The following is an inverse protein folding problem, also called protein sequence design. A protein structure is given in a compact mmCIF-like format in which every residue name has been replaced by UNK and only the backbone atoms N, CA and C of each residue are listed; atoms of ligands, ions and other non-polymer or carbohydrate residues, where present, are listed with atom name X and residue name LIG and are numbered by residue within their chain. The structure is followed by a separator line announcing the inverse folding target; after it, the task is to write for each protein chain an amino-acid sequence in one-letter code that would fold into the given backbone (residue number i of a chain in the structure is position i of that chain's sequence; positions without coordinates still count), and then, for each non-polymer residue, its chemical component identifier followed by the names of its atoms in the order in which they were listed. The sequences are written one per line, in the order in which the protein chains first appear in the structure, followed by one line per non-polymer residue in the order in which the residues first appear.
data_IF_529311360055
#
_entry.id   IF_529311360055
#
_cell.length_a   1.000
_cell.length_b   1.000
_cell.length_c   1.000
_cell.angle_alpha   90.00
_cell.angle_beta   90.00
_cell.angle_gamma   90.00
#
_symmetry.space_group_name_H-M   'P 1'
#
loop_
_entity.id
_entity.type
_entity.pdbx_description
1 polymer ?
#
# COMPACT_ATOMS: atom_id res chain seq x y z
N UNK A 1 8.47 20.54 18.09
CA UNK A 1 8.33 18.86 18.42
C UNK A 1 7.87 18.47 16.99
N UNK A 2 7.40 19.45 16.27
CA UNK A 2 6.85 19.55 15.07
C UNK A 2 7.39 18.44 13.71
N UNK A 3 8.64 18.66 13.42
CA UNK A 3 9.36 18.08 12.66
C UNK A 3 9.69 16.83 12.49
N UNK A 4 9.75 16.03 13.60
CA UNK A 4 9.48 14.59 13.69
C UNK A 4 8.46 14.31 13.15
N UNK A 5 7.21 14.00 13.54
CA UNK A 5 5.70 13.70 13.16
C UNK A 5 5.80 13.95 11.51
N UNK A 6 6.51 15.40 10.80
CA UNK A 6 6.17 15.47 9.66
C UNK A 6 7.40 14.64 8.76
N UNK A 7 8.16 13.83 9.16
CA UNK A 7 9.15 13.27 8.81
C UNK A 7 9.02 11.82 9.02
N UNK A 8 7.93 11.36 9.91
CA UNK A 8 7.43 10.32 9.57
C UNK A 8 6.39 10.20 8.70
N UNK A 9 5.47 10.95 8.48
CA UNK A 9 5.08 11.51 7.07
C UNK A 9 5.11 11.18 6.23
N UNK A 10 6.35 11.64 5.93
CA UNK A 10 7.24 11.49 4.69
C UNK A 10 7.69 10.27 4.04
N UNK A 11 8.49 9.47 5.33
CA UNK A 11 8.28 8.25 5.48
C UNK A 11 7.39 7.40 4.98
N UNK A 12 5.85 7.53 5.20
CA UNK A 12 4.81 6.54 4.90
C UNK A 12 4.45 6.76 3.53
N UNK A 13 4.83 8.28 3.06
CA UNK A 13 4.54 9.10 1.52
C UNK A 13 5.13 7.83 0.51
N UNK A 14 6.73 7.55 0.79
CA UNK A 14 7.73 7.24 0.18
C UNK A 14 7.53 5.61 0.21
N UNK A 15 7.26 4.86 1.28
CA UNK A 15 6.85 3.50 1.48
C UNK A 15 5.31 3.36 0.71
N UNK A 16 4.78 4.02 0.75
CA UNK A 16 3.45 4.24 -0.12
C UNK A 16 3.73 4.43 -1.41
N UNK A 17 4.88 4.91 -2.13
CA UNK A 17 4.97 5.18 -3.25
C UNK A 17 5.67 4.07 -3.92
N UNK A 18 6.59 3.24 -3.50
CA UNK A 18 7.62 2.39 -3.46
C UNK A 18 6.39 0.49 -3.68
N UNK A 19 5.75 0.71 -2.57
CA UNK A 19 4.74 -0.24 -2.45
C UNK A 19 3.75 -0.33 -4.01
N UNK A 20 3.12 0.95 -3.89
CA UNK A 20 2.50 1.23 -5.41
C UNK A 20 3.14 0.79 -6.82
N UNK A 21 4.30 1.32 -7.02
CA UNK A 21 5.48 0.82 -8.04
C UNK A 21 5.62 -0.41 -8.41
N UNK A 22 5.65 -1.32 -7.11
CA UNK A 22 6.49 -2.28 -6.83
C UNK A 22 5.04 -3.26 -7.36
N UNK A 23 3.65 -3.16 -7.19
CA UNK A 23 2.52 -3.49 -7.44
C UNK A 23 2.34 -3.27 -8.72
N UNK A 24 2.48 -1.90 -9.52
CA UNK A 24 2.64 -1.83 -11.14
C UNK A 24 3.58 -2.49 -11.75
N UNK A 25 4.40 -2.99 -11.57
CA UNK A 25 5.29 -3.61 -11.92
C UNK A 25 5.38 -5.24 -12.28
N UNK A 26 4.04 -5.73 -11.21
CA UNK A 26 3.52 -6.98 -10.74
C UNK A 26 4.94 -7.80 -10.11
N UNK A 27 5.92 -6.91 -9.45
CA UNK A 27 6.49 -7.22 -7.96
C UNK A 27 6.27 -7.50 -7.08
N UNK A 28 5.37 -8.47 -6.98
CA UNK A 28 4.61 -9.20 -5.89
C UNK A 28 5.67 -9.44 -4.11
N UNK A 29 6.73 -10.26 -4.81
CA UNK A 29 7.83 -10.56 -3.50
C UNK A 29 8.26 -8.83 -2.50
N UNK A 30 8.46 -7.70 -3.64
CA UNK A 30 8.96 -6.56 -3.44
C UNK A 30 7.91 -5.81 -2.83
N UNK A 31 6.63 -5.60 -3.32
CA UNK A 31 5.24 -5.22 -2.68
C UNK A 31 5.01 -5.44 -1.31
N UNK A 32 4.94 -7.22 -1.30
CA UNK A 32 4.78 -7.63 0.18
C UNK A 32 5.20 -7.36 0.89
N UNK A 33 6.78 -7.40 0.85
CA UNK A 33 7.82 -6.48 2.13
C UNK A 33 7.92 -5.14 2.03
N UNK A 34 7.34 -4.01 1.30
CA UNK A 34 7.12 -3.06 1.55
C UNK A 34 5.93 -2.86 2.15
N UNK A 35 4.45 -3.58 1.94
CA UNK A 35 3.43 -3.57 2.89
C UNK A 35 3.78 -3.74 4.23
N UNK A 36 4.18 -4.76 4.79
CA UNK A 36 4.48 -4.63 6.33
C UNK A 36 5.45 -3.38 6.61
N UNK A 37 6.47 -2.99 5.78
CA UNK A 37 7.25 -1.52 6.41
C UNK A 37 6.28 0.21 6.37
N UNK A 38 5.54 -0.03 5.50
CA UNK A 38 4.38 1.06 5.57
C UNK A 38 3.34 0.82 6.31
N UNK A 39 2.71 -0.52 6.78
CA UNK A 39 1.73 -0.11 8.12
C UNK A 39 2.80 -0.14 9.53
N UNK A 40 3.95 0.01 9.53
CA UNK A 40 4.61 -0.22 10.60
C UNK A 40 4.61 1.79 11.07
N UNK A 41 4.96 2.19 9.31
CA UNK A 41 5.62 3.45 9.74
C UNK A 41 4.50 4.31 9.76
N UNK A 42 3.44 3.99 9.17
CA UNK A 42 1.63 4.35 9.09
C UNK A 42 1.56 4.50 10.82
N UNK A 43 1.63 3.29 11.69
CA UNK A 43 1.24 2.74 12.75
C UNK A 43 2.31 3.81 13.42
N UNK A 44 3.41 4.25 12.97
CA UNK A 44 4.16 4.91 13.82
C UNK A 44 3.59 6.58 14.14
N UNK A 45 2.80 7.05 12.88
CA UNK A 45 2.34 8.49 12.80
C UNK A 45 1.09 8.57 13.80
N UNK A 46 0.81 7.09 14.22
CA UNK A 46 -0.70 7.62 14.89
C UNK A 46 0.22 7.82 16.65
N UNK A 47 1.49 7.14 16.93
CA UNK A 47 1.85 7.11 18.35
C UNK A 47 2.36 8.85 18.61
N UNK A 48 2.36 9.40 17.17
CA UNK A 48 3.24 10.59 17.25
C UNK A 48 2.39 11.69 16.50
N UNK A 49 0.92 12.05 16.83
CA UNK A 49 0.32 12.70 16.41
C UNK A 49 0.56 13.68 16.01
N UNK A 50 0.74 14.76 14.73
CA UNK A 50 0.77 16.16 14.03
C UNK A 50 0.19 16.82 15.02
N UNK A 51 0.46 17.91 16.02
CA UNK A 51 -0.77 18.98 16.16
C UNK A 51 -1.06 19.87 15.07
N UNK A 52 -1.72 19.44 14.23
CA UNK A 52 -2.57 20.42 13.19
C UNK A 52 -3.05 21.63 13.49
N UNK A 53 -3.47 21.79 14.36
CA UNK A 53 -3.62 23.04 14.94
C UNK A 53 -2.90 23.96 15.49
N UNK A 54 -1.56 23.63 15.28
CA UNK A 54 -0.41 24.40 15.57
C UNK A 54 -0.08 24.98 14.53
N UNK A 55 -0.06 23.90 13.49
CA UNK A 55 0.71 25.01 12.05
C UNK A 55 0.23 26.07 11.14
N UNK A 56 0.79 26.75 10.87
CA UNK A 56 0.54 28.39 10.03
C UNK A 56 0.14 27.69 8.82
N UNK A 57 -0.94 28.34 8.34
CA UNK A 57 -1.85 27.92 7.03
C UNK A 57 -1.35 27.27 5.88
N UNK A 58 0.17 27.70 5.61
CA UNK A 58 0.81 26.85 4.00
C UNK A 58 1.43 25.29 4.55
N UNK A 59 1.59 25.45 6.00
CA UNK A 59 1.93 23.73 6.55
C UNK A 59 0.80 23.11 6.65
N UNK A 60 0.02 23.91 6.87
CA UNK A 60 -1.58 22.92 7.49
C UNK A 60 -1.80 22.74 6.27
N UNK A 61 -2.12 23.05 5.35
CA UNK A 61 -2.00 22.90 3.36
C UNK A 61 -1.24 22.05 3.43
N UNK A 62 0.26 22.01 3.01
CA UNK A 62 0.98 21.05 2.72
C UNK A 62 0.79 19.73 3.32
N UNK A 63 0.25 19.52 4.47
CA UNK A 63 -0.04 18.26 5.05
C UNK A 63 -0.90 17.49 4.76
N UNK A 64 -2.04 18.65 4.67
CA UNK A 64 -3.45 17.93 4.22
C UNK A 64 -3.07 17.56 2.85
N UNK A 65 -2.19 18.13 1.87
CA UNK A 65 -1.84 17.60 0.72
C UNK A 65 -1.47 16.40 0.79
N UNK A 66 -0.18 16.02 2.30
CA UNK A 66 0.30 14.93 1.84
C UNK A 66 -0.11 13.55 2.53
N UNK A 67 -1.39 13.77 2.89
CA UNK A 67 -2.06 12.61 4.04
C UNK A 67 -2.88 12.15 2.93
N UNK A 68 -3.48 13.13 2.27
CA UNK A 68 -4.54 12.61 1.00
C UNK A 68 -3.79 11.65 -0.23
N UNK A 69 -2.22 12.35 -0.40
CA UNK A 69 -2.14 11.45 -1.57
C UNK A 69 -1.37 9.99 -1.30
N UNK A 70 -0.49 10.00 0.53
CA UNK A 70 -0.85 8.33 0.83
C UNK A 70 -2.06 7.68 0.87
N UNK A 71 -3.43 8.61 1.22
CA UNK A 71 -4.95 7.85 1.02
C UNK A 71 -4.95 7.26 -0.08
N UNK A 72 -4.56 8.25 -1.46
CA UNK A 72 -4.66 8.10 -2.89
C UNK A 72 -3.83 6.67 -3.01
N UNK A 73 -2.67 7.01 -3.18
CA UNK A 73 -1.79 5.86 -3.22
C UNK A 73 -2.55 4.40 -2.77
N UNK A 74 -2.40 4.49 -1.34
CA UNK A 74 -3.50 3.01 -0.13
C UNK A 74 -4.50 2.98 -1.20
N UNK A 75 -5.39 3.17 -1.54
CA UNK A 75 -6.94 2.79 -2.64
C UNK A 75 -5.72 2.21 -3.76
N UNK A 76 -5.54 3.15 -4.59
CA UNK A 76 -5.09 2.41 -5.60
C UNK A 76 -4.40 0.91 -6.13
N UNK A 77 -3.37 0.94 -4.58
CA UNK A 77 -2.29 -0.02 -4.37
C UNK A 77 -3.19 -1.26 -3.93
N UNK A 78 -4.24 -1.03 -3.27
CA UNK A 78 -5.33 -1.71 -2.79
C UNK A 78 -6.10 -2.70 -4.03
N UNK A 79 -6.43 -1.54 -4.94
CA UNK A 79 -7.61 -2.34 -6.21
C UNK A 79 -6.63 -2.71 -6.86
N UNK A 80 -5.20 -2.75 -7.15
CA UNK A 80 -4.46 -3.45 -8.16
C UNK A 80 -4.18 -4.64 -7.40
N UNK A 81 -3.75 -4.81 -6.14
CA UNK A 81 -3.64 -6.03 -5.48
C UNK A 81 -4.69 -6.60 -5.54
N UNK A 82 -6.04 -6.12 -4.99
CA UNK A 82 -7.26 -6.84 -5.64
C UNK A 82 -7.00 -7.74 -7.05
N UNK A 83 -7.05 -6.89 -7.76
CA UNK A 83 -6.86 -7.53 -9.28
C UNK A 83 -6.25 -8.92 -9.47
N UNK A 84 -5.30 -8.68 -9.00
CA UNK A 84 -4.14 -9.77 -8.90
C UNK A 84 -4.53 -11.05 -8.79
N UNK A 85 -4.87 -10.56 -6.83
CA UNK A 85 -5.50 -11.96 -6.39
C UNK A 85 -6.40 -12.72 -6.73
N UNK A 86 -7.26 -11.87 -7.36
CA UNK A 86 -8.43 -12.41 -8.51
C UNK A 86 -8.43 -13.25 -9.43
N UNK A 87 -7.40 -12.65 -10.12
CA UNK A 87 -6.53 -13.45 -11.36
C UNK A 87 -5.93 -14.46 -10.68
N UNK A 88 -5.27 -14.78 -9.84
CA UNK A 88 -4.58 -15.81 -9.08
C UNK A 88 -5.54 -16.73 -8.86
N UNK A 89 -7.25 -16.20 -8.46
CA UNK A 89 -7.88 -17.21 -7.70
C UNK A 89 -8.47 -18.18 -8.96
N UNK A 90 -8.61 -17.04 -9.91
CA UNK A 90 -8.99 -17.79 -11.47
C UNK A 90 -8.09 -18.96 -11.56
N UNK A 91 -6.81 -19.00 -11.92
CA UNK A 91 -5.92 -19.77 -12.59
C UNK A 91 -5.23 -21.04 -11.17
N UNK A 92 -5.57 -20.67 -10.85
CA UNK A 92 -6.16 -21.89 -9.52
C UNK A 92 -7.12 -22.70 -10.12
N UNK A 93 -8.14 -21.89 -10.43
CA UNK A 93 -9.49 -22.84 -10.66
C UNK A 93 -9.05 -23.56 -11.58
N UNK A 94 -8.63 -22.79 -13.11
CA UNK A 94 -7.96 -23.59 -13.96
C UNK A 94 -7.06 -24.77 -13.87
N UNK A 95 -6.26 -24.60 -13.74
CA UNK A 95 -5.62 -25.50 -13.10
C UNK A 95 -6.12 -26.69 -12.35
N UNK A 96 -6.73 -26.78 -11.65
CA UNK A 96 -7.25 -27.53 -10.54
C UNK A 96 -8.80 -28.54 -11.68
N UNK A 97 -9.12 -27.87 -12.24
CA UNK A 97 -9.91 -28.21 -13.61
C UNK A 97 -9.17 -29.19 -14.22
N UNK A 98 -7.91 -28.60 -15.02
CA UNK A 98 -6.89 -29.16 -15.95
C UNK A 98 -6.62 -31.16 -15.14
N UNK A 99 -6.20 -30.77 -13.62
CA UNK A 99 -5.69 -31.26 -13.12
C UNK A 99 -7.19 -32.81 -13.16
N UNK A 100 -8.14 -32.31 -12.68
CA UNK A 100 -9.25 -33.49 -12.44
C UNK A 100 -9.49 -33.79 -13.88
N UNK A 101 -9.68 -33.14 -15.10
CA UNK A 101 -9.63 -33.75 -16.32
C UNK A 101 -8.85 -34.58 -16.37
N UNK A 102 -7.68 -34.12 -16.55
CA UNK A 102 -6.81 -35.69 -16.66
C UNK A 102 -6.46 -37.04 -15.92
N UNK A 103 -6.95 -37.10 -14.71
CA UNK A 103 -7.73 -37.73 -13.86
C UNK A 103 -8.71 -39.03 -14.56
N UNK A 104 -9.61 -38.00 -15.40
CA UNK A 104 -10.79 -38.74 -16.34
C UNK A 104 -10.14 -39.33 -17.42
N UNK A 105 -9.14 -39.28 -17.84
CA UNK A 105 -8.18 -40.11 -19.41
C UNK A 105 -7.11 -41.09 -18.94
N UNK A 106 -7.13 -41.41 -17.69
CA UNK A 106 -6.24 -42.49 -17.11
C UNK A 106 -7.44 -43.52 -16.40
#
# INVERSE_FOLDING_TARGET
MSEGAFADWLAVLTLAQQAHEAVSQADWDTFLQLEDQYFSALAATQARPVNIASLDADRHEAFTQLVQQVIDLHQETALLAEGYRNQLADELALTSNQGRLLKLYK
#
